data_IF_350733280102
#
_entry.id   IF_350733280102
#
_cell.length_a   1.000
_cell.length_b   1.000
_cell.length_c   1.000
_cell.angle_alpha   90.00
_cell.angle_beta   90.00
_cell.angle_gamma   90.00
#
_symmetry.space_group_name_H-M   'P 1'
#
loop_
_entity.id
_entity.type
_entity.pdbx_description
1 polymer ?
#
# COMPACT_ATOMS: atom_id res chain seq x y z
N UNK A 1 21.49 -2.48 2.63
CA UNK A 1 19.94 -2.82 2.30
C UNK A 1 19.67 -3.88 3.79
N UNK A 2 19.81 -2.69 4.97
CA UNK A 2 18.60 -3.27 6.03
C UNK A 2 17.97 -2.18 6.25
N UNK A 3 18.44 -0.59 5.88
CA UNK A 3 16.98 0.34 6.42
C UNK A 3 16.27 -0.09 5.62
N UNK A 4 16.07 0.54 4.20
CA UNK A 4 14.99 0.09 3.41
C UNK A 4 14.09 -1.31 3.98
N UNK A 5 14.76 -2.11 4.80
CA UNK A 5 13.97 -3.16 5.07
C UNK A 5 12.88 -3.04 6.27
N UNK A 6 13.79 -2.26 7.34
CA UNK A 6 13.40 -1.94 8.27
C UNK A 6 12.25 -0.86 8.54
N UNK A 7 12.00 -0.04 7.03
CA UNK A 7 10.98 1.23 6.98
C UNK A 7 10.09 -0.12 6.43
N UNK A 8 10.29 -0.49 5.60
CA UNK A 8 9.00 -1.15 5.05
C UNK A 8 8.50 -1.92 5.87
N UNK A 9 9.28 -2.76 6.69
CA UNK A 9 8.87 -3.37 7.94
C UNK A 9 7.41 -2.41 8.95
N UNK A 10 8.12 -1.45 9.05
CA UNK A 10 7.44 -0.49 10.24
C UNK A 10 6.44 0.64 9.87
N UNK A 11 6.74 0.61 8.53
CA UNK A 11 5.64 1.30 7.77
C UNK A 11 4.02 0.31 7.82
N UNK A 12 4.45 -1.08 7.03
CA UNK A 12 3.38 -1.76 6.78
C UNK A 12 2.61 -2.16 8.17
N UNK A 13 3.90 -2.79 9.24
CA UNK A 13 3.03 -2.97 10.45
C UNK A 13 1.99 -1.67 11.09
N UNK A 14 2.77 -0.48 11.16
CA UNK A 14 1.91 0.57 11.62
C UNK A 14 0.45 1.06 10.85
N UNK A 15 0.83 0.65 9.50
CA UNK A 15 -0.83 0.64 8.20
C UNK A 15 -2.00 -0.28 9.19
N UNK A 16 -1.05 -1.35 9.21
CA UNK A 16 -2.40 -2.74 9.62
C UNK A 16 -2.93 -2.70 11.05
N UNK A 17 -2.23 -1.86 12.05
CA UNK A 17 -2.13 -1.69 13.30
C UNK A 17 -3.31 -0.96 13.14
N UNK A 18 -3.35 0.06 12.32
CA UNK A 18 -4.01 1.47 12.69
C UNK A 18 -5.26 1.57 11.59
N UNK A 19 -5.05 0.94 11.02
CA UNK A 19 -6.50 0.50 9.69
C UNK A 19 -7.03 -0.21 9.58
N UNK A 20 -7.74 -0.60 10.50
CA UNK A 20 -8.74 -2.10 10.66
C UNK A 20 -9.24 -2.09 9.45
N UNK A 21 -9.64 -3.02 9.26
CA UNK A 21 -10.68 -3.75 7.34
C UNK A 21 -10.11 -2.85 6.22
N UNK A 22 -8.41 -2.48 6.11
CA UNK A 22 -7.86 -1.87 4.91
C UNK A 22 -8.03 -3.34 3.92
N UNK A 23 -8.55 -2.82 2.71
CA UNK A 23 -8.81 -3.32 1.81
C UNK A 23 -8.51 -2.70 0.44
N UNK A 24 -8.65 -3.24 -0.71
CA UNK A 24 -8.62 -2.43 -2.05
C UNK A 24 -10.04 -2.13 -2.27
N UNK A 25 -10.26 -0.97 -3.31
CA UNK A 25 -11.02 -0.82 -3.69
C UNK A 25 -11.57 -1.17 -4.47
N UNK A 26 -12.68 -1.87 -4.88
CA UNK A 26 -13.01 -3.24 -5.88
C UNK A 26 -13.97 -1.70 -7.64
N UNK A 27 -14.07 -0.38 -6.41
CA UNK A 27 -14.40 0.28 -7.54
C UNK A 27 -13.45 1.70 -8.16
N UNK A 28 -12.23 1.26 -7.42
CA UNK A 28 -11.35 1.94 -7.81
C UNK A 28 -10.53 2.14 -9.06
N UNK A 29 -9.24 2.60 -9.59
CA UNK A 29 -8.94 2.37 -10.98
C UNK A 29 -7.74 1.41 -10.63
N UNK A 30 -7.37 0.21 -11.96
CA UNK A 30 -6.51 -0.86 -11.60
C UNK A 30 -5.16 0.00 -10.91
N UNK A 31 -4.62 -0.70 -10.38
CA UNK A 31 -3.11 -0.76 -9.86
C UNK A 31 -2.22 -1.78 -10.47
N UNK A 32 -2.06 -1.14 -11.66
CA UNK A 32 -1.09 -1.65 -12.71
C UNK A 32 0.35 -1.21 -12.45
N UNK A 33 1.52 -2.43 -12.43
CA UNK A 33 2.67 -1.92 -11.96
C UNK A 33 2.87 -1.48 -13.73
N UNK A 34 3.50 -0.24 -13.48
CA UNK A 34 4.14 0.13 -15.27
C UNK A 34 5.57 1.20 -14.55
N UNK A 35 6.15 1.51 -15.54
CA UNK A 35 7.88 2.14 -15.77
C UNK A 35 8.46 0.87 -16.34
N UNK A 36 9.46 1.40 -16.45
CA UNK A 36 10.63 0.53 -17.21
C UNK A 36 11.60 0.58 -16.32
N UNK A 37 12.24 1.12 -15.22
CA UNK A 37 13.38 1.24 -14.12
C UNK A 37 13.01 0.71 -12.73
N UNK A 38 11.67 1.69 -12.75
CA UNK A 38 11.06 1.87 -11.56
C UNK A 38 9.75 0.93 -11.79
N UNK A 39 9.31 -0.29 -11.12
CA UNK A 39 8.32 -1.11 -11.51
C UNK A 39 7.18 -0.89 -10.40
N UNK A 40 6.26 0.13 -10.37
CA UNK A 40 5.56 0.28 -9.16
C UNK A 40 4.24 1.01 -9.83
N UNK A 41 3.27 0.23 -9.30
CA UNK A 41 1.56 1.66 -9.62
C UNK A 41 1.84 3.01 -9.19
N UNK A 42 1.46 3.85 -9.50
CA UNK A 42 1.03 5.07 -8.77
C UNK A 42 0.13 5.54 -8.61
N UNK A 43 -0.63 4.52 -7.74
CA UNK A 43 -1.46 4.48 -6.96
C UNK A 43 -1.74 3.30 -6.44
N UNK A 44 -2.80 2.61 -5.04
CA UNK A 44 -3.60 1.71 -4.92
C UNK A 44 -4.43 2.27 -4.25
N UNK A 45 -5.51 2.16 -4.65
CA UNK A 45 -7.07 2.72 -4.29
C UNK A 45 -7.52 1.63 -3.09
N UNK A 46 -7.60 1.84 -1.88
CA UNK A 46 -8.38 1.12 -0.85
C UNK A 46 -9.45 1.98 -0.22
N UNK A 47 -10.30 1.22 0.76
CA UNK A 47 -11.24 1.16 1.70
C UNK A 47 -10.64 1.07 3.18
N UNK A 48 -11.05 1.59 3.68
CA UNK A 48 -10.97 2.00 5.28
C UNK A 48 -12.53 1.81 5.92
N UNK A 49 -12.85 1.40 7.29
CA UNK A 49 -13.92 1.69 8.20
C UNK A 49 -13.52 3.15 8.43
N UNK A 50 -14.30 3.96 8.73
CA UNK A 50 -15.11 4.95 9.15
C UNK A 50 -14.44 4.88 10.43
N UNK A 51 -13.86 5.00 11.23
CA UNK A 51 -13.35 5.77 12.86
C UNK A 51 -14.61 6.67 13.33
#
# INVERSE_FOLDING_TARGET
>A
MHLARLEMRTAITLLLDRLPNLRLDPDGDDPHVRGQVFQSPTSVPVLLDRR
#
